data_IF_880865439575
#
_entry.id   IF_880865439575
#
_cell.length_a   1.000
_cell.length_b   1.000
_cell.length_c   1.000
_cell.angle_alpha   90.00
_cell.angle_beta   90.00
_cell.angle_gamma   90.00
#
_symmetry.space_group_name_H-M   'P 1'
#
loop_
_entity.id
_entity.type
_entity.pdbx_description
1 polymer ?
#
# COMPACT_ATOMS: atom_id res chain seq x y z
N UNK A 1 -6.34 -70.58 -90.71
CA UNK A 1 -5.70 -69.48 -91.43
C UNK A 1 -6.10 -68.30 -90.27
N UNK A 2 -4.87 -67.71 -89.91
CA UNK A 2 -5.76 -66.10 -89.51
C UNK A 2 -6.25 -65.91 -88.21
N UNK A 3 -6.18 -65.90 -86.76
CA UNK A 3 -6.33 -65.26 -85.97
C UNK A 3 -5.16 -65.40 -84.84
N UNK A 4 -4.21 -64.76 -84.77
CA UNK A 4 -3.66 -64.23 -83.67
C UNK A 4 -2.85 -63.00 -83.90
N UNK A 5 -3.57 -62.68 -83.34
CA UNK A 5 -2.43 -60.33 -83.17
C UNK A 5 -4.00 -60.21 -82.20
N UNK A 6 -4.37 -59.91 -81.09
CA UNK A 6 -4.87 -59.33 -80.68
C UNK A 6 -4.57 -59.23 -78.63
N UNK A 7 -3.65 -60.15 -78.47
CA UNK A 7 -3.43 -59.88 -76.63
C UNK A 7 -2.40 -59.24 -76.30
N UNK A 8 -1.45 -58.38 -77.11
CA UNK A 8 -0.21 -58.11 -76.25
C UNK A 8 -0.13 -56.55 -75.65
N UNK A 9 -0.92 -55.33 -76.40
CA UNK A 9 -0.79 -54.05 -75.55
C UNK A 9 -1.02 -53.68 -74.42
N UNK A 10 -2.09 -54.35 -74.29
CA UNK A 10 -3.04 -54.30 -72.61
C UNK A 10 -2.22 -54.19 -71.12
N UNK A 11 -0.98 -55.07 -71.54
CA UNK A 11 0.10 -55.40 -70.30
C UNK A 11 0.76 -53.99 -69.60
N UNK A 12 1.25 -53.33 -70.96
CA UNK A 12 2.23 -52.23 -70.69
C UNK A 12 1.67 -51.01 -70.15
N UNK A 13 0.25 -51.25 -70.05
CA UNK A 13 -0.07 -50.03 -69.12
C UNK A 13 -0.06 -49.69 -67.69
N UNK A 14 0.30 -50.36 -66.71
CA UNK A 14 0.05 -50.79 -65.07
C UNK A 14 1.24 -50.17 -64.58
N UNK A 15 2.05 -50.01 -65.12
CA UNK A 15 3.40 -49.42 -64.43
C UNK A 15 3.64 -47.98 -64.36
N UNK A 16 2.66 -46.99 -64.27
CA UNK A 16 2.32 -45.56 -64.29
C UNK A 16 2.05 -45.51 -62.87
N UNK A 17 3.41 -44.80 -62.12
CA UNK A 17 3.86 -43.93 -61.07
C UNK A 17 2.36 -44.24 -59.94
N UNK A 18 3.06 -44.87 -59.04
CA UNK A 18 2.87 -44.49 -57.92
C UNK A 18 3.96 -43.56 -57.01
N UNK A 19 3.80 -42.24 -57.62
CA UNK A 19 4.37 -40.87 -56.89
C UNK A 19 3.53 -41.03 -55.47
N UNK A 20 4.08 -41.77 -54.22
CA UNK A 20 3.90 -41.42 -53.11
C UNK A 20 4.19 -40.07 -52.92
N UNK A 21 2.79 -39.32 -52.88
CA UNK A 21 2.26 -37.67 -52.15
C UNK A 21 3.04 -38.29 -50.67
N UNK A 22 3.78 -37.93 -50.55
CA UNK A 22 4.29 -37.67 -48.96
C UNK A 22 3.28 -36.06 -49.26
N UNK A 23 1.84 -36.28 -49.03
CA UNK A 23 0.73 -35.70 -48.04
C UNK A 23 1.80 -34.94 -46.37
N UNK A 24 2.98 -34.18 -47.05
CA UNK A 24 2.75 -32.96 -45.79
C UNK A 24 1.92 -32.67 -45.30
N UNK A 25 1.47 -33.49 -44.07
CA UNK A 25 0.08 -33.05 -42.92
C UNK A 25 0.43 -31.67 -43.03
N UNK A 26 -0.50 -30.82 -43.31
CA UNK A 26 -1.00 -28.93 -42.80
C UNK A 26 0.19 -29.44 -41.63
N UNK A 27 1.68 -28.62 -41.00
CA UNK A 27 1.59 -28.32 -39.87
C UNK A 27 0.42 -27.57 -39.24
N UNK A 28 -0.45 -28.73 -38.48
CA UNK A 28 -1.08 -27.89 -37.87
C UNK A 28 -0.93 -26.86 -36.95
N UNK A 29 -0.70 -25.66 -37.27
CA UNK A 29 -0.80 -24.12 -36.53
C UNK A 29 -1.65 -24.60 -35.68
N UNK A 30 -1.70 -25.56 -34.64
CA UNK A 30 -2.40 -25.83 -33.42
C UNK A 30 -1.76 -24.43 -32.67
N UNK A 31 -1.98 -23.59 -32.78
CA UNK A 31 -1.61 -22.48 -31.61
C UNK A 31 -1.43 -23.32 -30.31
N UNK A 32 -0.52 -23.21 -29.67
CA UNK A 32 -0.29 -23.88 -28.10
C UNK A 32 -1.10 -23.67 -27.50
N UNK A 33 -1.67 -24.55 -26.90
CA UNK A 33 -2.79 -24.76 -25.94
C UNK A 33 -2.87 -23.37 -24.67
N UNK A 34 -1.65 -23.63 -23.89
CA UNK A 34 -1.25 -22.65 -23.23
C UNK A 34 -1.14 -21.38 -23.84
N UNK A 35 -0.36 -20.96 -25.06
CA UNK A 35 -0.63 -19.73 -25.62
C UNK A 35 -2.13 -19.65 -25.74
N UNK A 36 -3.30 -19.83 -26.07
CA UNK A 36 -4.42 -19.98 -26.56
C UNK A 36 -5.14 -19.04 -24.86
N UNK A 37 -4.65 -20.11 -23.85
CA UNK A 37 -5.34 -19.84 -22.76
C UNK A 37 -4.46 -18.57 -22.00
N UNK A 38 -3.20 -17.84 -22.04
CA UNK A 38 -2.71 -17.08 -21.74
C UNK A 38 -3.45 -15.94 -22.73
N UNK A 39 -3.57 -15.60 -24.24
CA UNK A 39 -4.09 -14.80 -25.02
C UNK A 39 -5.66 -14.34 -24.57
N UNK A 40 -6.44 -15.57 -24.42
CA UNK A 40 -7.68 -15.32 -23.60
C UNK A 40 -7.86 -14.90 -22.92
N UNK A 41 -7.17 -15.06 -21.31
CA UNK A 41 -7.06 -14.54 -20.30
C UNK A 41 -6.56 -13.31 -20.47
N UNK A 42 -5.78 -13.02 -20.96
CA UNK A 42 -5.21 -11.25 -21.14
C UNK A 42 -6.83 -10.58 -22.03
N UNK A 43 -6.87 -10.73 -23.02
CA UNK A 43 -7.89 -10.45 -23.41
C UNK A 43 -9.40 -9.88 -22.70
N UNK A 44 -9.80 -10.93 -21.51
CA UNK A 44 -10.56 -11.02 -20.80
C UNK A 44 -10.34 -9.67 -19.11
N UNK A 45 -8.99 -9.79 -19.28
CA UNK A 45 -8.20 -8.95 -18.13
C UNK A 45 -8.47 -7.24 -19.08
N UNK A 46 -8.04 -7.31 -20.22
CA UNK A 46 -8.92 -6.16 -20.72
C UNK A 46 -9.86 -5.74 -20.81
N UNK A 47 -11.44 -6.44 -20.73
CA UNK A 47 -12.36 -6.83 -20.58
C UNK A 47 -13.14 -6.76 -19.77
N UNK A 48 -12.02 -5.94 -18.40
CA UNK A 48 -12.12 -6.25 -16.65
C UNK A 48 -13.28 -7.48 -16.40
N UNK A 49 -13.08 -8.52 -17.25
CA UNK A 49 -13.69 -10.24 -16.86
C UNK A 49 -12.65 -10.92 -15.97
N UNK A 50 -12.53 -10.52 -15.19
CA UNK A 50 -11.47 -10.58 -14.03
C UNK A 50 -11.40 -11.86 -13.98
N UNK A 51 -12.82 -12.75 -13.18
CA UNK A 51 -13.00 -14.17 -12.54
C UNK A 51 -12.76 -14.87 -14.02
N UNK A 52 -13.21 -14.44 -15.33
CA UNK A 52 -13.10 -15.46 -16.75
C UNK A 52 -11.52 -15.47 -16.83
N UNK A 53 -10.92 -14.19 -16.79
CA UNK A 53 -9.21 -14.59 -17.12
C UNK A 53 -8.45 -15.60 -15.55
N UNK A 54 -8.79 -15.40 -14.51
CA UNK A 54 -8.50 -16.05 -13.59
C UNK A 54 -8.47 -17.70 -13.87
N UNK A 55 -9.63 -17.90 -14.51
CA UNK A 55 -10.26 -19.40 -14.97
C UNK A 55 -9.22 -19.72 -15.68
N UNK A 56 -9.04 -19.03 -16.86
CA UNK A 56 -7.83 -19.60 -17.48
C UNK A 56 -6.56 -19.50 -17.48
N UNK A 57 -5.76 -18.79 -16.99
CA UNK A 57 -4.78 -18.51 -16.05
C UNK A 57 -4.36 -19.94 -14.92
N UNK A 58 -5.93 -20.47 -14.36
CA UNK A 58 -5.56 -21.35 -13.66
C UNK A 58 -5.03 -22.80 -14.08
N UNK A 59 -6.10 -22.29 -15.30
CA UNK A 59 -5.72 -23.47 -16.18
C UNK A 59 -4.63 -23.88 -16.38
N UNK A 60 -4.03 -22.41 -17.30
CA UNK A 60 -2.26 -23.07 -17.91
C UNK A 60 -1.75 -23.09 -16.57
N UNK A 61 -1.21 -22.63 -15.75
CA UNK A 61 -0.69 -22.93 -14.06
C UNK A 61 -0.61 -24.09 -13.79
N UNK A 62 -2.02 -25.37 -13.68
CA UNK A 62 -2.00 -26.09 -13.21
C UNK A 62 -1.90 -26.76 -14.50
N UNK A 63 -2.48 -26.85 -15.84
CA UNK A 63 -2.25 -27.62 -16.70
C UNK A 63 -0.92 -28.11 -17.28
N UNK A 64 -0.08 -26.48 -17.47
CA UNK A 64 1.04 -26.72 -18.44
C UNK A 64 2.14 -25.75 -17.49
N UNK A 65 2.61 -27.01 -16.81
CA UNK A 65 3.78 -26.00 -15.36
C UNK A 65 5.19 -25.63 -16.37
N UNK A 66 5.37 -26.60 -17.19
CA UNK A 66 6.46 -25.75 -18.11
C UNK A 66 6.38 -25.21 -19.03
N UNK A 67 5.23 -24.09 -19.06
CA UNK A 67 5.15 -23.08 -20.53
C UNK A 67 5.73 -22.41 -20.02
N UNK A 68 6.49 -21.39 -21.23
CA UNK A 68 7.12 -20.33 -21.48
C UNK A 68 6.54 -18.96 -21.06
N UNK A 69 4.82 -19.15 -20.90
CA UNK A 69 4.07 -18.24 -20.15
C UNK A 69 3.77 -18.20 -18.75
N UNK A 70 4.09 -19.52 -18.05
CA UNK A 70 3.78 -19.39 -16.83
C UNK A 70 4.49 -18.32 -15.73
N UNK A 71 5.22 -17.60 -15.91
CA UNK A 71 5.71 -16.57 -15.20
C UNK A 71 4.55 -15.70 -15.31
N UNK A 72 4.50 -15.59 -16.54
CA UNK A 72 3.36 -13.92 -16.84
C UNK A 72 2.26 -14.55 -16.67
N UNK A 73 1.67 -15.73 -16.50
CA UNK A 73 0.36 -16.02 -16.41
C UNK A 73 0.42 -15.80 -14.65
N UNK A 74 0.99 -16.46 -14.21
CA UNK A 74 1.20 -16.14 -12.32
C UNK A 74 1.15 -14.45 -12.11
N UNK A 75 1.62 -13.72 -12.97
CA UNK A 75 1.82 -12.45 -12.81
C UNK A 75 0.50 -11.93 -13.00
N UNK A 76 -0.11 -12.42 -14.48
CA UNK A 76 -0.97 -11.75 -14.77
C UNK A 76 -2.52 -12.31 -13.59
N UNK A 77 -2.52 -13.08 -13.48
CA UNK A 77 -3.11 -13.56 -12.33
C UNK A 77 -3.60 -12.78 -11.02
N UNK A 78 -1.92 -12.73 -10.17
CA UNK A 78 -2.15 -11.28 -9.46
C UNK A 78 -2.42 -10.01 -9.68
N UNK A 79 -2.08 -9.74 -11.18
CA UNK A 79 -2.99 -8.12 -12.05
C UNK A 79 -4.21 -8.28 -11.84
N UNK A 80 -4.77 -9.39 -11.97
CA UNK A 80 -6.31 -9.75 -11.95
C UNK A 80 -6.87 -9.10 -10.78
N UNK A 81 -6.75 -9.86 -9.60
CA UNK A 81 -7.19 -8.90 -8.32
C UNK A 81 -6.86 -7.68 -8.12
N UNK A 82 -5.18 -7.15 -8.44
CA UNK A 82 -5.58 -5.43 -8.29
C UNK A 82 -6.26 -4.86 -8.70
N UNK A 83 -6.52 -5.58 -10.16
CA UNK A 83 -7.72 -4.50 -11.05
C UNK A 83 -9.20 -4.70 -10.12
N UNK A 84 -9.46 -5.66 -9.92
CA UNK A 84 -10.79 -5.48 -9.06
C UNK A 84 -10.92 -4.61 -7.99
N UNK A 85 -9.69 -4.68 -7.44
CA UNK A 85 -9.45 -3.73 -6.21
C UNK A 85 -10.75 -4.07 -5.27
N UNK A 86 -11.69 -4.65 -5.23
CA UNK A 86 -12.50 -4.73 -3.42
C UNK A 86 -11.42 -5.23 -2.85
N UNK A 87 -11.15 -4.94 -1.66
CA UNK A 87 -10.58 -5.43 -0.31
C UNK A 87 -10.03 -6.67 0.07
N UNK A 88 -11.21 -7.63 -0.42
CA UNK A 88 -10.70 -8.96 -0.64
C UNK A 88 -9.76 -9.26 -1.96
N UNK A 89 -9.83 -8.73 -3.20
CA UNK A 89 -9.22 -9.22 -4.61
C UNK A 89 -7.77 -8.29 -3.96
N UNK A 90 -7.84 -7.07 -3.34
CA UNK A 90 -6.19 -6.68 -2.66
C UNK A 90 -5.50 -7.64 -1.87
N UNK A 91 -5.88 -8.18 -0.88
CA UNK A 91 -5.24 -8.87 -0.25
C UNK A 91 -4.94 -10.33 -0.86
N UNK A 92 -6.03 -10.53 -1.60
CA UNK A 92 -5.16 -11.36 -2.91
C UNK A 92 -4.39 -11.26 -3.65
N UNK A 93 -4.32 -9.98 -4.51
CA UNK A 93 -3.27 -9.56 -5.12
C UNK A 93 -1.90 -9.84 -4.33
N UNK A 94 -1.78 -9.18 -3.32
CA UNK A 94 -0.73 -9.07 -2.47
C UNK A 94 -0.19 -10.38 -1.88
N UNK A 95 -0.65 -11.53 -1.76
CA UNK A 95 -0.44 -12.82 -1.67
C UNK A 95 0.24 -13.38 -2.63
N UNK A 96 -0.39 -13.24 -4.04
CA UNK A 96 -0.03 -13.61 -5.54
C UNK A 96 1.21 -12.98 -5.83
N UNK A 97 1.31 -11.66 -5.57
CA UNK A 97 2.69 -10.44 -6.02
C UNK A 97 3.83 -11.69 -5.59
N UNK A 98 3.16 -11.64 -3.59
CA UNK A 98 4.59 -11.69 -2.83
C UNK A 98 4.85 -13.59 -3.53
N UNK A 99 4.14 -14.20 -3.76
CA UNK A 99 4.25 -15.49 -4.16
C UNK A 99 4.91 -15.67 -5.88
N UNK A 100 4.63 -14.51 -6.43
CA UNK A 100 5.04 -14.22 -8.11
C UNK A 100 7.13 -13.62 -7.59
N UNK A 101 7.17 -13.03 -6.77
CA UNK A 101 8.41 -12.69 -6.22
C UNK A 101 9.77 -13.62 -5.57
N UNK A 102 8.70 -14.76 -4.88
CA UNK A 102 9.53 -16.03 -4.33
C UNK A 102 9.83 -17.07 -5.52
N UNK A 103 9.05 -17.04 -6.33
CA UNK A 103 8.90 -18.54 -7.58
C UNK A 103 9.69 -17.36 -8.22
N UNK A 104 9.99 -16.46 -8.60
CA UNK A 104 10.44 -15.98 -9.70
C UNK A 104 11.43 -14.37 -9.57
N UNK A 105 12.54 -14.67 -8.86
CA UNK A 105 13.18 -13.53 -7.90
C UNK A 105 13.53 -12.73 -9.12
N UNK A 106 14.34 -13.28 -10.13
CA UNK A 106 14.86 -12.42 -11.22
C UNK A 106 14.42 -12.13 -12.37
N UNK A 107 12.98 -12.14 -12.22
CA UNK A 107 12.20 -11.70 -13.37
C UNK A 107 11.80 -10.17 -13.52
N UNK A 108 12.08 -10.08 -14.48
CA UNK A 108 12.23 -8.30 -15.16
C UNK A 108 10.71 -7.57 -14.72
N UNK A 109 9.99 -9.14 -14.01
CA UNK A 109 8.82 -7.93 -13.30
C UNK A 109 8.16 -7.73 -12.03
N UNK A 110 9.85 -8.50 -11.00
CA UNK A 110 10.18 -8.84 -10.10
C UNK A 110 9.75 -6.94 -9.22
N UNK A 111 10.43 -6.74 -10.03
CA UNK A 111 10.14 -5.45 -8.91
C UNK A 111 8.98 -4.39 -9.48
N UNK A 112 8.45 -4.63 -10.51
CA UNK A 112 6.45 -4.31 -10.86
C UNK A 112 5.74 -4.84 -9.84
N UNK A 113 5.99 -6.27 -9.76
CA UNK A 113 5.21 -7.08 -8.33
C UNK A 113 5.71 -6.26 -6.97
N UNK A 114 6.56 -5.32 -6.74
CA UNK A 114 6.77 -5.49 -5.50
C UNK A 114 6.10 -4.26 -5.05
N UNK A 115 6.34 -3.19 -6.14
CA UNK A 115 5.67 -1.74 -6.32
C UNK A 115 4.32 -2.15 -5.74
N UNK A 116 3.48 -3.43 -7.10
CA UNK A 116 2.09 -3.38 -6.72
C UNK A 116 1.63 -3.40 -5.70
N UNK A 117 2.35 -4.51 -4.43
CA UNK A 117 2.20 -5.11 -3.40
C UNK A 117 2.17 -3.55 -2.50
N UNK A 118 3.36 -2.85 -2.44
CA UNK A 118 2.82 -1.54 -1.78
C UNK A 118 1.43 -0.63 -2.52
N UNK A 119 1.28 -0.93 -3.40
CA UNK A 119 0.22 -0.28 -4.09
C UNK A 119 -1.06 -0.64 -3.68
N UNK A 120 -1.17 -2.15 -3.41
CA UNK A 120 -2.07 -2.73 -2.78
C UNK A 120 -2.47 -2.02 -1.24
N UNK A 121 -1.57 -1.74 -0.45
CA UNK A 121 -1.93 -1.24 0.85
C UNK A 121 -2.44 0.29 0.44
N UNK A 122 -1.93 1.03 -0.48
CA UNK A 122 -2.37 2.15 -0.90
C UNK A 122 -3.52 2.75 -1.45
N UNK A 123 -4.05 1.59 -2.42
CA UNK A 123 -5.54 1.37 -2.77
C UNK A 123 -6.46 1.03 -1.37
N UNK A 124 -5.80 0.56 -0.43
CA UNK A 124 -7.00 0.75 1.15
C UNK A 124 -6.54 2.02 1.81
N UNK A 125 -5.59 2.99 1.80
CA UNK A 125 -5.62 3.71 2.72
C UNK A 125 -6.90 4.70 3.51
N UNK A 126 -7.08 4.81 4.58
CA UNK A 126 -8.14 5.87 5.25
C UNK A 126 -7.64 6.81 4.98
N UNK A 127 -8.45 7.86 6.07
CA UNK A 127 -8.33 9.04 6.50
C UNK A 127 -7.51 9.38 7.74
N UNK A 128 -6.29 10.00 7.92
CA UNK A 128 -5.10 10.13 8.24
C UNK A 128 -5.77 10.00 10.02
N UNK A 129 -7.03 10.47 10.38
CA UNK A 129 -7.67 10.46 11.51
C UNK A 129 -8.19 9.15 11.87
N UNK A 130 -8.26 8.01 10.81
CA UNK A 130 -8.64 6.70 11.25
C UNK A 130 -7.47 5.63 12.04
N UNK A 131 -7.31 4.55 10.69
CA UNK A 131 -6.51 2.92 10.29
C UNK A 131 -5.33 3.57 10.15
N UNK A 132 -4.42 4.06 10.76
CA UNK A 132 -3.06 3.94 9.95
C UNK A 132 -2.34 2.71 9.60
N UNK A 133 -2.40 1.75 9.61
CA UNK A 133 -2.09 0.46 9.87
C UNK A 133 -1.69 -0.01 7.95
N UNK A 134 -2.82 0.35 7.46
CA UNK A 134 -2.46 0.63 5.85
C UNK A 134 -1.07 1.29 5.54
N UNK A 135 -1.45 2.23 5.70
CA UNK A 135 -0.01 3.48 5.29
C UNK A 135 1.39 2.88 6.08
N UNK A 136 0.66 2.28 7.25
CA UNK A 136 2.42 1.72 7.58
C UNK A 136 3.27 0.44 6.89
N UNK A 137 2.08 -0.60 6.34
CA UNK A 137 2.30 -1.86 6.17
C UNK A 137 2.98 -1.10 4.12
N UNK A 138 2.62 0.12 3.83
CA UNK A 138 2.44 0.75 2.42
C UNK A 138 4.09 1.28 2.74
N UNK A 139 4.25 1.80 3.64
CA UNK A 139 5.66 2.61 4.38
C UNK A 139 6.37 1.05 4.00
N UNK A 140 6.42 0.18 4.90
CA UNK A 140 7.54 -0.87 4.67
C UNK A 140 7.41 -1.32 3.53
N UNK A 141 6.50 -1.23 2.44
CA UNK A 141 6.66 -2.14 1.46
C UNK A 141 7.20 -1.31 0.20
N UNK A 142 7.09 -0.04 0.38
CA UNK A 142 8.14 0.81 -0.54
C UNK A 142 9.10 0.97 0.17
N UNK A 143 9.97 1.16 1.46
CA UNK A 143 11.37 1.03 2.04
C UNK A 143 11.83 -0.19 1.13
N UNK A 144 11.19 -1.60 1.13
CA UNK A 144 11.68 -3.01 0.94
C UNK A 144 12.05 -2.88 -0.86
N UNK A 145 10.63 -2.20 -1.53
CA UNK A 145 11.34 -2.15 -2.87
C UNK A 145 12.44 -1.19 -2.90
N UNK A 146 12.95 0.10 -2.15
CA UNK A 146 13.98 0.83 -2.70
C UNK A 146 14.88 0.82 -2.25
N UNK A 147 15.11 -0.66 -1.56
CA UNK A 147 15.93 -1.23 -0.99
C UNK A 147 16.42 -2.61 -1.68
N UNK A 148 15.39 -3.38 -2.23
CA UNK A 148 15.84 -4.36 -3.51
C UNK A 148 15.61 -4.19 -4.56
N UNK A 149 15.49 -3.23 -5.21
CA UNK A 149 15.28 -2.61 -6.63
C UNK A 149 15.97 -1.62 -6.86
N UNK A 150 17.33 -1.43 -6.67
CA UNK A 150 17.98 0.22 -6.49
C UNK A 150 17.99 0.52 -8.12
N UNK A 151 17.79 -0.06 -8.88
CA UNK A 151 18.32 0.02 -10.42
C UNK A 151 17.00 0.11 -10.93
N UNK A 152 15.81 -0.24 -10.55
CA UNK A 152 14.78 0.06 -11.31
C UNK A 152 14.02 0.92 -11.79
N UNK A 153 13.60 0.98 -12.79
CA UNK A 153 13.19 1.97 -13.37
C UNK A 153 12.10 3.51 -12.83
N UNK A 154 11.30 1.99 -12.02
CA UNK A 154 9.82 2.68 -11.11
C UNK A 154 10.30 3.00 -9.44
N UNK A 155 12.11 3.67 -9.52
CA UNK A 155 12.58 3.95 -8.29
C UNK A 155 11.91 5.62 -7.67
N UNK A 156 11.90 6.14 -8.67
CA UNK A 156 11.60 7.84 -8.55
C UNK A 156 10.06 7.67 -8.12
N UNK A 157 9.27 7.07 -8.93
CA UNK A 157 7.64 6.85 -8.55
C UNK A 157 7.43 6.28 -7.07
N UNK A 158 8.62 5.05 -6.32
CA UNK A 158 8.41 4.70 -5.74
C UNK A 158 8.90 5.59 -4.28
N UNK A 159 10.20 6.46 -4.15
CA UNK A 159 9.85 7.57 -3.77
C UNK A 159 9.10 8.17 -3.42
N UNK A 160 8.35 8.78 -4.38
CA UNK A 160 7.05 9.87 -4.52
C UNK A 160 6.13 9.02 -3.92
N UNK A 161 5.86 7.78 -3.83
CA UNK A 161 4.39 7.76 -2.96
C UNK A 161 5.15 6.50 -1.66
N UNK A 162 6.53 6.93 -1.45
CA UNK A 162 7.14 6.30 0.12
C UNK A 162 6.58 7.64 0.45
N UNK A 163 6.64 9.30 -0.02
CA UNK A 163 6.40 10.31 0.23
C UNK A 163 5.46 10.72 0.74
N UNK A 164 4.49 10.59 -0.35
CA UNK A 164 2.75 10.39 -0.06
C UNK A 164 1.88 9.69 1.56
N UNK A 165 2.57 8.17 1.18
CA UNK A 165 2.25 8.06 2.38
C UNK A 165 2.56 8.34 3.96
N UNK A 166 3.82 9.19 4.08
CA UNK A 166 4.56 9.35 4.95
C UNK A 166 3.79 10.79 5.62
N UNK A 167 3.32 11.45 4.35
CA UNK A 167 2.24 12.86 4.81
C UNK A 167 1.65 12.27 5.85
N UNK A 168 0.16 11.22 5.20
CA UNK A 168 -0.20 10.53 5.54
C UNK A 168 -0.01 9.97 7.28
N UNK A 169 1.06 9.32 7.04
CA UNK A 169 1.34 9.14 8.85
C UNK A 169 1.69 10.07 9.54
N UNK A 170 2.42 11.04 9.20
CA UNK A 170 3.02 12.02 9.66
C UNK A 170 1.48 12.55 10.05
N UNK A 171 0.64 13.18 9.55
CA UNK A 171 -1.05 14.17 9.21
C UNK A 171 -1.37 13.01 10.65
N UNK A 172 -1.82 11.64 10.75
CA UNK A 172 -2.76 10.98 11.60
C UNK A 172 -1.54 11.12 13.12
N UNK A 173 -0.41 11.12 13.44
CA UNK A 173 0.20 11.69 14.27
C UNK A 173 0.30 13.02 15.14
N UNK A 174 0.35 13.53 14.15
CA UNK A 174 0.27 15.34 14.35
C UNK A 174 -1.30 15.20 14.84
N UNK A 175 -2.11 15.27 13.96
CA UNK A 175 -3.47 14.97 14.24
C UNK A 175 -3.89 14.76 16.16
N UNK A 176 -3.50 13.45 16.49
CA UNK A 176 -3.74 13.16 17.88
C UNK A 176 -2.95 13.67 18.63
N UNK A 177 -1.71 13.89 17.97
CA UNK A 177 -1.07 15.53 19.14
C UNK A 177 -1.92 16.95 18.86
N UNK A 178 -2.79 17.33 18.31
CA UNK A 178 -3.40 18.22 17.97
C UNK A 178 -5.05 18.16 19.83
N UNK A 179 -5.13 16.52 19.03
CA UNK A 179 -6.35 16.57 19.89
C UNK A 179 -6.14 16.37 21.71
N UNK A 180 -4.83 16.19 21.90
CA UNK A 180 -4.51 16.07 23.35
C UNK A 180 -4.42 17.09 23.48
N UNK A 181 -3.54 18.27 22.65
CA UNK A 181 -3.46 19.87 23.18
C UNK A 181 -4.69 20.42 23.05
N UNK A 182 -5.33 20.54 21.87
CA UNK A 182 -6.85 21.43 22.09
C UNK A 182 -7.76 20.40 23.17
N UNK A 183 -7.86 19.22 22.81
CA UNK A 183 -9.25 18.87 23.43
C UNK A 183 -9.30 18.42 24.94
N UNK A 184 -8.11 17.75 25.27
CA UNK A 184 -8.02 17.13 26.81
C UNK A 184 -6.75 18.59 27.50
N UNK A 185 -6.34 18.98 27.04
CA UNK A 185 -5.41 20.31 27.38
C UNK A 185 -3.46 19.12 28.21
N UNK A 186 -3.57 17.77 27.53
CA UNK A 186 -2.35 17.24 27.75
C UNK A 186 -1.46 17.56 27.28
N UNK A 187 -0.89 18.38 27.43
CA UNK A 187 0.39 19.54 26.66
C UNK A 187 1.86 17.70 26.95
N UNK A 188 2.21 16.92 27.45
CA UNK A 188 2.77 15.72 28.23
C UNK A 188 2.74 14.93 26.92
N UNK A 189 1.13 14.20 26.60
CA UNK A 189 0.77 13.32 25.60
C UNK A 189 0.95 14.06 24.08
N UNK A 190 0.98 15.22 23.83
CA UNK A 190 0.95 15.88 23.10
C UNK A 190 2.32 16.44 22.37
N UNK A 191 3.13 16.56 23.29
CA UNK A 191 4.69 17.12 22.81
C UNK A 191 4.80 15.44 22.72
N UNK A 192 4.72 14.27 23.19
CA UNK A 192 5.26 12.99 22.56
C UNK A 192 4.90 12.78 21.26
N UNK A 193 3.64 12.71 20.49
CA UNK A 193 3.35 12.85 19.49
C UNK A 193 3.92 13.93 18.39
N UNK A 194 4.25 14.94 18.99
CA UNK A 194 4.80 16.11 17.82
C UNK A 194 5.93 15.51 17.71
N UNK A 195 6.93 14.97 19.02
CA UNK A 195 8.32 14.64 18.98
C UNK A 195 8.15 13.82 18.13
N UNK A 196 7.67 12.41 18.14
CA UNK A 196 7.27 11.29 17.11
C UNK A 196 7.52 12.01 15.90
N UNK A 197 6.89 12.80 15.26
CA UNK A 197 6.28 13.41 13.28
C UNK A 197 7.82 13.81 13.62
N UNK A 198 8.19 15.08 13.72
CA UNK A 198 9.60 15.39 13.78
C UNK A 198 10.89 14.49 13.46
N UNK A 199 10.93 13.25 14.38
CA UNK A 199 11.85 12.27 14.66
C UNK A 199 11.61 11.78 13.47
N UNK A 200 10.26 10.76 13.21
CA UNK A 200 10.07 10.12 12.06
C UNK A 200 10.09 10.35 10.62
N UNK A 201 9.77 11.85 10.38
CA UNK A 201 9.40 12.15 9.07
C UNK A 201 9.87 13.75 8.92
N UNK A 202 11.08 13.64 9.51
CA UNK A 202 11.62 14.88 9.56
C UNK A 202 11.04 16.06 7.23
N UNK A 203 10.76 15.51 6.71
CA UNK A 203 10.71 16.19 5.13
C UNK A 203 8.70 16.46 4.90
N UNK A 204 8.22 15.68 6.54
CA UNK A 204 7.11 16.17 6.33
C UNK A 204 6.41 17.67 6.11
N UNK A 205 5.72 18.12 4.94
CA UNK A 205 5.11 19.31 4.26
C UNK A 205 5.22 20.54 5.43
N UNK A 206 3.82 19.73 6.64
CA UNK A 206 3.61 20.83 7.66
C UNK A 206 4.65 20.70 8.62
N UNK A 207 6.01 20.61 8.48
CA UNK A 207 7.33 20.55 9.94
C UNK A 207 6.84 22.29 10.28
N UNK A 208 6.66 22.99 10.26
CA UNK A 208 7.07 24.27 10.98
C UNK A 208 5.92 24.37 11.61
N UNK A 209 4.37 23.66 11.17
CA UNK A 209 3.62 24.15 12.59
C UNK A 209 3.56 23.05 13.36
N UNK A 210 4.06 21.92 13.39
CA UNK A 210 4.37 20.30 13.77
C UNK A 210 5.33 21.00 15.36
N UNK A 211 6.40 21.89 14.71
CA UNK A 211 7.86 22.64 15.50
C UNK A 211 6.96 23.38 16.05
N UNK A 212 6.40 24.48 15.65
CA UNK A 212 5.72 25.57 16.57
C UNK A 212 4.87 24.49 17.61
N UNK A 213 3.61 23.80 16.93
CA UNK A 213 3.40 23.25 17.79
C UNK A 213 3.56 21.93 19.39
N UNK A 214 5.52 21.59 18.92
CA UNK A 214 5.65 20.82 19.72
C UNK A 214 6.22 22.17 21.63
N UNK A 215 6.79 23.37 20.69
CA UNK A 215 7.33 24.06 21.13
C UNK A 215 6.30 24.86 22.15
N UNK A 216 5.40 25.10 21.58
CA UNK A 216 3.93 25.55 22.48
C UNK A 216 3.94 24.51 23.67
N UNK A 217 3.89 23.16 23.30
CA UNK A 217 3.35 22.22 24.26
C UNK A 217 4.57 22.23 25.24
N UNK A 218 6.18 22.54 24.91
CA UNK A 218 6.99 22.12 26.22
C UNK A 218 7.24 23.26 26.51
N UNK A 219 6.73 24.38 26.30
CA UNK A 219 6.52 26.14 26.88
C UNK A 219 5.30 25.70 28.28
N UNK A 220 4.21 24.70 28.02
CA UNK A 220 2.97 24.54 28.22
C UNK A 220 3.61 23.27 29.65
N UNK A 221 3.94 22.65 29.57
CA UNK A 221 4.98 21.95 30.59
C UNK A 221 6.59 22.10 30.80
N UNK A 222 6.46 23.83 31.04
CA UNK A 222 7.32 24.17 31.56
C UNK A 222 8.95 24.07 31.03
N UNK A 223 9.16 23.44 29.59
CA UNK A 223 10.25 23.44 29.31
C UNK A 223 10.83 23.76 27.97
N UNK A 224 10.82 25.75 29.26
CA UNK A 224 11.39 26.53 27.97
C UNK A 224 12.32 26.46 26.73
N UNK A 225 13.71 26.27 27.47
CA UNK A 225 14.93 25.65 27.12
C UNK A 225 14.63 25.02 25.90
N UNK A 226 13.79 23.76 26.11
CA UNK A 226 13.66 23.09 24.55
C UNK A 226 12.84 23.66 23.78
N UNK A 227 11.87 24.57 24.27
CA UNK A 227 10.45 25.03 23.36
C UNK A 227 11.63 26.07 21.96
N UNK A 228 12.47 26.95 23.19
CA UNK A 228 13.29 27.79 22.13
C UNK A 228 14.20 27.24 21.70
N UNK A 229 14.38 25.77 21.38
CA UNK A 229 15.33 25.07 20.43
C UNK A 229 14.46 25.16 19.39
N UNK A 230 12.94 24.57 19.31
CA UNK A 230 12.45 24.33 17.99
C UNK A 230 11.66 25.39 17.16
N UNK A 231 11.70 26.60 18.07
CA UNK A 231 11.57 27.80 17.67
C UNK A 231 12.25 28.38 16.88
N UNK A 232 13.62 27.89 17.31
CA UNK A 232 14.78 28.30 16.86
C UNK A 232 15.06 28.14 15.29
N UNK A 233 14.74 26.51 15.48
CA UNK A 233 14.47 25.53 14.39
C UNK A 233 13.61 26.29 13.02
N UNK A 234 12.38 26.77 13.58
CA UNK A 234 11.65 27.16 13.01
C UNK A 234 11.98 28.50 12.31
N UNK A 235 12.78 29.51 12.74
CA UNK A 235 13.46 30.38 12.06
C UNK A 235 14.61 30.05 11.23
N UNK A 236 15.74 29.07 11.07
CA UNK A 236 16.74 28.80 10.74
C UNK A 236 16.53 27.84 9.71
N UNK A 237 15.53 27.01 9.92
CA UNK A 237 15.41 26.26 8.58
C UNK A 237 14.22 25.87 8.05
N UNK A 238 13.11 27.12 8.57
CA UNK A 238 11.97 26.82 7.34
C UNK A 238 11.33 29.14 7.21
N UNK A 239 12.39 29.53 6.76
CA UNK A 239 12.43 31.02 6.93
C UNK A 239 11.46 31.84 6.40
N UNK A 240 10.94 30.95 5.69
CA UNK A 240 9.92 31.45 4.47
C UNK A 240 8.32 30.87 4.80
N UNK A 241 8.12 30.16 6.13
CA UNK A 241 7.15 29.70 6.99
C UNK A 241 6.35 30.58 7.40
N UNK A 242 5.26 30.65 7.40
CA UNK A 242 3.95 31.69 8.12
C UNK A 242 4.34 31.34 9.84
N UNK A 243 4.65 30.48 9.88
CA UNK A 243 5.57 30.30 11.64
C UNK A 243 5.99 30.86 12.22
N UNK A 244 7.24 31.80 11.23
CA UNK A 244 8.52 32.62 11.79
C UNK A 244 8.30 33.87 12.56
N UNK A 245 7.36 34.48 11.88
CA UNK A 245 7.37 35.55 12.53
C UNK A 245 6.75 35.38 14.08
N UNK A 246 6.01 34.61 14.26
CA UNK A 246 5.46 34.39 15.71
C UNK A 246 6.39 33.03 16.55
N UNK A 247 7.38 32.58 16.15
CA UNK A 247 8.47 32.47 16.74
C UNK A 247 9.64 33.10 17.03
N UNK A 248 9.77 33.79 16.37
CA UNK A 248 10.16 34.92 16.81
C UNK A 248 10.29 36.21 17.77
N UNK A 249 8.91 36.44 18.34
CA UNK A 249 7.76 36.61 18.92
C UNK A 249 8.20 35.83 20.33
N UNK A 250 8.56 34.56 20.13
CA UNK A 250 8.13 33.59 21.25
C UNK A 250 9.97 33.82 21.83
N UNK A 251 10.87 33.63 20.86
CA UNK A 251 12.46 33.83 21.42
C UNK A 251 12.78 35.22 22.21
N UNK A 252 11.46 36.23 21.56
CA UNK A 252 11.71 37.38 22.41
C UNK A 252 11.37 37.54 23.49
N UNK A 253 10.30 37.05 23.60
CA UNK A 253 9.39 36.88 25.24
C UNK A 253 10.47 36.07 26.28
N UNK A 254 11.04 34.95 25.80
CA UNK A 254 11.67 34.02 26.39
C UNK A 254 13.20 34.53 26.14
N UNK A 255 13.52 36.26 26.08
CA UNK A 255 14.88 36.37 26.47
C UNK A 255 15.94 35.56 25.74
N UNK A 256 15.75 34.81 24.70
CA UNK A 256 16.70 33.97 24.18
C UNK A 256 16.94 34.49 22.94
N UNK A 257 18.02 34.05 21.93
CA UNK A 257 18.81 34.33 21.13
C UNK A 257 18.18 34.09 19.68
N UNK A 258 17.65 35.29 18.68
CA UNK A 258 16.83 35.09 17.34
C UNK A 258 17.94 34.62 16.74
N UNK A 259 17.90 33.12 15.95
CA UNK A 259 19.09 33.06 14.85
C UNK A 259 18.57 33.43 13.37
N UNK A 260 19.65 33.67 12.67
CA UNK A 260 19.60 33.88 11.46
C UNK A 260 19.14 33.01 10.63
N UNK A 261 18.52 32.93 9.51
CA UNK A 261 18.12 32.12 8.49
C UNK A 261 19.05 31.18 7.58
N UNK A 262 19.39 29.75 7.73
CA UNK A 262 20.10 28.89 6.95
C UNK A 262 20.07 29.21 5.33
N UNK A 263 21.15 29.96 5.14
CA UNK A 263 20.73 29.93 3.47
C UNK A 263 20.88 29.39 2.51
N UNK A 264 20.82 27.86 2.81
CA UNK A 264 21.04 26.70 2.13
C UNK A 264 18.99 26.34 2.20
N UNK A 265 17.97 26.61 3.17
CA UNK A 265 17.38 26.26 3.36
C UNK A 265 16.47 27.76 3.20
N UNK A 266 16.43 28.97 3.05
CA UNK A 266 16.17 29.75 2.17
C UNK A 266 16.48 29.46 0.41
N UNK A 267 17.29 29.49 0.18
CA UNK A 267 17.53 28.95 -1.31
C UNK A 267 16.01 28.17 -1.64
N UNK A 268 16.34 26.27 -0.82
CA UNK A 268 15.31 25.67 -1.32
C UNK A 268 13.83 26.19 -1.62
N UNK A 269 13.43 26.53 -0.14
CA UNK A 269 12.17 27.20 -0.31
C UNK A 269 11.81 28.63 -1.06
N UNK A 270 12.77 29.35 -1.59
CA UNK A 270 12.66 30.38 -2.43
C UNK A 270 12.66 29.38 -4.16
N UNK A 271 13.21 28.11 -4.67
CA UNK A 271 13.04 27.77 -5.66
C UNK A 271 12.12 26.61 -5.50
N UNK A 272 11.27 26.24 -4.13
CA UNK A 272 9.82 25.54 -3.90
C UNK A 272 8.74 26.24 -4.62
N UNK A 273 8.83 27.89 -3.81
CA UNK A 273 7.82 28.68 -3.91
C UNK A 273 8.23 29.10 -5.78
N UNK A 274 8.50 28.80 -6.31
CA UNK A 274 9.32 29.22 -7.48
C UNK A 274 8.14 28.00 -8.73
N UNK A 275 8.76 26.85 -8.13
CA UNK A 275 7.48 25.79 -9.35
C UNK A 275 6.49 25.70 -8.85
N UNK A 276 5.86 26.26 -7.44
CA UNK A 276 4.64 26.00 -7.20
C UNK A 276 3.67 27.39 -8.21
N UNK A 277 2.94 27.54 -8.93
CA UNK A 277 2.62 28.28 -9.71
C UNK A 277 1.53 28.99 -8.60
N UNK A 278 1.91 30.31 -8.37
CA UNK A 278 1.75 31.22 -7.17
C UNK A 278 -0.45 31.91 -8.08
N UNK A 279 -1.08 31.37 -7.71
CA UNK A 279 -2.77 32.13 -8.04
C UNK A 279 -3.83 30.95 -8.68
N UNK A 280 -4.58 31.04 -8.66
CA UNK A 280 -5.96 30.55 -8.45
C UNK A 280 -5.85 30.12 -10.09
N UNK A 281 -5.56 30.74 -11.26
CA UNK A 281 -5.15 30.43 -12.49
C UNK A 281 -3.92 29.16 -12.33
N UNK A 282 -2.65 28.97 -11.44
CA UNK A 282 -2.18 28.30 -10.99
C UNK A 282 -2.65 26.64 -10.69
N UNK A 283 -3.32 27.08 -10.22
CA UNK A 283 -3.84 25.89 -8.87
C UNK A 283 -5.30 25.00 -10.04
N UNK A 284 -5.87 26.35 -10.98
CA UNK A 284 -7.12 25.69 -12.29
C UNK A 284 -5.57 25.07 -13.13
N UNK A 285 -4.45 25.45 -13.92
CA UNK A 285 -3.58 24.62 -14.33
C UNK A 285 -3.31 23.33 -14.01
N UNK A 286 -2.71 23.24 -12.88
CA UNK A 286 -2.89 21.98 -11.84
C UNK A 286 -3.74 20.81 -12.05
N UNK A 287 -4.95 21.41 -11.99
CA UNK A 287 -6.43 20.20 -11.96
C UNK A 287 -6.37 20.37 -13.59
N UNK A 288 -5.78 21.07 -14.63
CA UNK A 288 -6.07 20.39 -16.18
C UNK A 288 -4.66 19.89 -16.75
N UNK A 289 -3.73 20.06 -15.97
CA UNK A 289 -2.65 19.12 -16.43
C UNK A 289 -3.08 17.70 -16.32
N UNK A 290 -3.06 17.23 -17.53
CA UNK A 290 -3.38 15.90 -18.18
C UNK A 290 -2.33 14.49 -17.04
N UNK A 291 -3.09 14.02 -15.44
CA UNK A 291 -1.74 13.34 -15.02
C UNK A 291 -1.08 12.65 -15.81
N UNK A 292 -0.24 12.07 -15.52
CA UNK A 292 0.44 11.34 -16.49
C UNK A 292 -0.10 10.14 -16.10
N UNK A 293 -0.73 9.56 -17.54
CA UNK A 293 -1.40 8.14 -17.68
C UNK A 293 -0.90 7.40 -17.09
N UNK A 294 -0.40 6.74 -16.28
CA UNK A 294 -0.31 5.19 -15.70
C UNK A 294 -1.76 5.34 -16.20
N UNK A 295 -1.94 4.00 -16.87
CA UNK A 295 -2.88 2.94 -17.55
C UNK A 295 -4.20 2.78 -16.45
N UNK A 296 -4.99 3.70 -15.90
CA UNK A 296 -6.05 3.90 -15.32
C UNK A 296 -7.27 4.15 -15.95
N UNK A 297 -6.94 4.33 -17.82
CA UNK A 297 -8.27 4.45 -18.32
C UNK A 297 -9.82 3.50 -18.37
N UNK A 298 -9.36 2.22 -17.19
CA UNK A 298 -10.58 1.20 -17.05
C UNK A 298 -11.26 1.28 -15.60
N UNK A 299 -10.55 2.11 -14.78
CA UNK A 299 -11.69 1.95 -13.56
C UNK A 299 -12.66 3.22 -13.55
N UNK A 300 -12.68 4.43 -14.19
CA UNK A 300 -13.53 5.24 -14.42
C UNK A 300 -14.64 5.45 -15.17
N UNK A 301 -14.49 4.01 -15.88
CA UNK A 301 -15.77 3.39 -17.21
C UNK A 301 -16.74 2.43 -16.55
N UNK A 302 -15.88 1.33 -15.15
CA UNK A 302 -16.99 0.72 -14.01
C UNK A 302 -17.90 1.24 -13.49
N UNK A 303 -17.42 2.72 -13.10
CA UNK A 303 -18.67 3.21 -12.22
C UNK A 303 -19.48 3.63 -13.07
N UNK A 304 -19.50 4.53 -14.28
CA UNK A 304 -20.93 5.29 -15.11
C UNK A 304 -21.84 3.78 -15.23
N UNK A 305 -21.30 3.08 -15.44
CA UNK A 305 -22.27 1.67 -15.77
C UNK A 305 -22.42 0.89 -14.71
N UNK A 306 -22.22 1.25 -13.69
CA UNK A 306 -22.89 0.52 -12.36
C UNK A 306 -24.20 1.38 -12.11
N UNK A 307 -23.77 2.72 -12.69
CA UNK A 307 -25.00 3.16 -12.00
C UNK A 307 -26.41 3.64 -13.20
N UNK A 308 -25.89 3.28 -14.51
CA UNK A 308 -27.02 2.86 -15.37
C UNK A 308 -27.48 1.92 -15.48
N UNK A 309 -27.24 0.68 -14.69
CA UNK A 309 -27.42 -0.73 -14.79
C UNK A 309 -28.49 -0.92 -13.65
N UNK A 310 -28.67 0.24 -12.69
CA UNK A 310 -29.73 0.37 -11.45
C UNK A 310 -31.03 0.71 -11.52
N UNK A 311 -31.26 1.74 -13.16
CA UNK A 311 -32.48 2.93 -13.16
C UNK A 311 -33.44 1.71 -13.65
N UNK A 312 -33.34 0.85 -14.52
CA UNK A 312 -34.30 0.08 -15.44
C UNK A 312 -35.19 -0.95 -14.88
N UNK A 313 -35.42 -1.55 -13.39
CA UNK A 313 -36.57 -2.19 -12.89
C UNK A 313 -36.75 -1.99 -11.81
N UNK A 314 -37.81 -0.58 -11.80
CA UNK A 314 -38.80 -0.72 -10.77
C UNK A 314 -40.09 0.05 -11.59
N UNK A 315 -40.81 -0.82 -12.80
CA UNK A 315 -42.07 -0.34 -13.02
C UNK A 315 -43.32 -0.45 -11.20
N UNK A 316 -44.23 0.16 -11.82
CA UNK A 316 -45.18 0.19 -10.23
C UNK A 316 -45.97 -0.49 -9.98
N UNK A 317 -45.74 -0.98 -9.06
CA UNK A 317 -46.76 -2.30 -8.67
C UNK A 317 -47.60 -1.38 -7.99
N UNK A 318 -49.08 -1.16 -8.39
CA UNK A 318 -50.46 -0.25 -7.65
C UNK A 318 -51.24 -1.46 -6.63
N UNK A 319 -51.55 -0.21 -5.77
CA UNK A 319 -51.79 -0.86 -4.49
C UNK A 319 -53.08 -1.38 -4.25
N UNK A 320 -53.45 -2.54 -3.35
CA UNK A 320 -54.74 -3.51 -3.09
C UNK A 320 -54.65 -3.78 -1.57
N UNK A 321 -55.27 -2.67 -1.18
CA UNK A 321 -55.77 -2.86 0.25
C UNK A 321 -56.15 -4.72 0.77
N UNK A 322 -56.04 -5.26 1.57
CA UNK A 322 -57.04 -5.70 2.58
C UNK A 322 -56.12 -6.63 3.81
N UNK A 323 -56.59 -5.98 5.01
CA UNK A 323 -56.06 -6.55 6.26
C UNK A 323 -56.31 -8.54 6.63
N UNK A 324 -55.60 -8.82 7.44
CA UNK A 324 -55.86 -9.53 8.14
C UNK A 324 -54.49 -10.24 9.50
N UNK A 325 -54.71 -9.81 10.66
CA UNK A 325 -54.33 -10.14 11.49
C UNK A 325 -54.26 -11.64 12.08
N UNK A 326 -52.77 -11.94 12.81
CA UNK A 326 -52.83 -13.00 12.99
C UNK A 326 -51.45 -13.16 13.70
N UNK A 327 -51.00 -13.31 14.86
CA UNK A 327 -50.13 -14.02 15.87
C UNK A 327 -49.69 -15.14 15.61
N UNK A 328 -48.50 -15.12 15.31
CA UNK A 328 -47.47 -15.98 15.71
C UNK A 328 -46.28 -15.46 17.07
N UNK A 329 -46.30 -15.95 17.87
CA UNK A 329 -45.17 -16.05 18.60
C UNK A 329 -43.65 -17.16 18.43
N UNK A 330 -42.88 -16.85 18.45
CA UNK A 330 -41.52 -17.87 18.18
C UNK A 330 -40.56 -16.74 18.68
N UNK A 331 -40.16 -17.18 19.71
CA UNK A 331 -39.10 -16.78 20.80
C UNK A 331 -37.35 -16.49 20.11
N UNK A 332 -36.91 -15.78 20.05
CA UNK A 332 -35.69 -15.93 19.77
C UNK A 332 -34.63 -15.21 20.89
N UNK A 333 -34.30 -15.30 22.24
CA UNK A 333 -34.00 -14.50 23.18
C UNK A 333 -32.52 -14.16 22.67
N UNK A 334 -32.19 -12.83 22.05
CA UNK A 334 -30.91 -12.31 22.48
C UNK A 334 -30.26 -12.05 23.83
N UNK A 335 -29.96 -13.14 24.05
CA UNK A 335 -28.69 -12.83 25.81
C UNK A 335 -27.97 -11.63 25.67
N UNK A 336 -28.47 -10.67 25.84
CA UNK A 336 -27.87 -9.23 26.22
C UNK A 336 -27.14 -9.50 27.55
N UNK A 337 -25.91 -10.17 27.80
CA UNK A 337 -24.94 -10.03 28.55
C UNK A 337 -24.34 -8.43 28.33
N UNK A 338 -25.17 -7.60 29.81
CA UNK A 338 -24.13 -6.72 30.60
C UNK A 338 -22.79 -6.90 31.10
N UNK A 339 -22.02 -6.86 30.47
CA UNK A 339 -20.55 -6.75 30.92
C UNK A 339 -20.27 -5.58 31.85
N UNK A 340 -20.66 -5.66 33.09
CA UNK A 340 -20.71 -4.62 34.19
C UNK A 340 -19.38 -5.02 34.82
N UNK A 341 -18.04 -4.22 34.12
CA UNK A 341 -16.87 -4.47 34.27
C UNK A 341 -16.03 -3.65 35.91
N UNK A 342 -16.16 -4.49 36.64
CA UNK A 342 -16.25 -3.48 37.78
C UNK A 342 -14.21 -2.88 37.79
N UNK A 343 -14.36 -1.23 37.92
CA UNK A 343 -13.01 -0.68 37.40
C UNK A 343 -12.36 -0.95 38.61
N UNK A 344 -11.87 -2.05 39.69
CA UNK A 344 -10.66 -2.13 40.33
C UNK A 344 -9.70 -3.64 39.94
N UNK A 345 -10.36 -3.89 38.93
CA UNK A 345 -9.27 -5.42 38.33
C UNK A 345 -9.27 -5.04 36.68
N UNK A 346 -8.16 -3.68 36.43
CA UNK A 346 -7.49 -3.39 35.40
C UNK A 346 -6.19 -4.16 35.78
N UNK A 347 -5.69 -5.36 35.61
CA UNK A 347 -4.12 -6.04 35.50
C UNK A 347 -3.61 -5.09 34.56
N UNK A 348 -2.74 -3.77 34.94
CA UNK A 348 -1.84 -3.10 34.39
C UNK A 348 -1.30 -4.12 33.30
N UNK A 349 -1.16 -3.73 32.54
CA UNK A 349 0.03 -4.45 31.30
C UNK A 349 1.41 -4.45 31.90
N UNK A 350 2.36 -5.05 32.36
CA UNK A 350 3.43 -5.42 32.91
C UNK A 350 4.81 -4.23 31.33
N UNK A 351 4.69 -3.31 32.34
CA UNK A 351 6.12 -2.59 31.09
C UNK A 351 7.36 -3.35 31.50
N UNK A 352 7.81 -3.56 30.10
CA UNK A 352 9.46 -4.05 30.10
C UNK A 352 10.27 -3.56 30.94
N UNK A 353 10.22 -2.30 31.63
CA UNK A 353 10.41 -2.22 33.14
C UNK A 353 10.78 -2.39 34.53
N UNK A 354 9.54 -3.45 34.89
CA UNK A 354 9.18 -3.98 35.71
C UNK A 354 10.24 -4.58 36.64
N UNK A 355 11.84 -4.96 36.48
CA UNK A 355 12.32 -5.47 37.48
C UNK A 355 12.87 -4.60 38.19
N UNK A 356 12.78 -5.39 39.81
CA UNK A 356 13.35 -4.93 41.17
C UNK A 356 15.02 -4.13 40.97
N UNK A 357 14.80 -3.46 41.32
CA UNK A 357 16.69 -3.08 41.70
C UNK A 357 17.52 -4.14 41.88
N UNK A 358 18.50 -4.05 41.11
CA UNK A 358 19.41 -5.09 41.28
C UNK A 358 18.85 -6.10 40.65
N UNK A 359 18.31 -6.42 39.20
CA UNK A 359 17.92 -7.45 38.89
C UNK A 359 18.29 -7.02 37.18
N UNK A 360 18.98 -8.06 36.23
CA UNK A 360 18.81 -7.97 34.89
C UNK A 360 17.62 -8.71 34.55
N UNK A 361 17.12 -8.09 33.27
CA UNK A 361 16.34 -8.97 32.32
C UNK A 361 17.18 -10.13 31.74
N UNK A 362 16.28 -11.46 31.23
CA UNK A 362 17.23 -12.05 30.68
C UNK A 362 15.97 -12.76 29.90
N UNK A 363 16.17 -13.14 28.35
CA UNK A 363 15.08 -13.48 27.69
C UNK A 363 15.14 -15.30 27.66
N UNK A 364 14.18 -15.92 28.08
CA UNK A 364 14.32 -17.48 27.94
C UNK A 364 13.52 -17.87 26.77
N UNK A 365 13.32 -19.19 26.14
CA UNK A 365 12.95 -19.80 25.20
C UNK A 365 11.11 -19.50 25.17
N UNK A 366 11.17 -19.26 24.18
CA UNK A 366 9.56 -18.53 23.82
C UNK A 366 9.34 -17.09 23.97
N UNK A 367 9.84 -16.29 23.89
CA UNK A 367 9.76 -14.55 24.23
C UNK A 367 9.36 -14.32 25.23
N UNK A 368 9.66 -15.26 26.42
CA UNK A 368 9.72 -14.78 27.65
C UNK A 368 10.66 -14.21 28.20
N UNK A 369 10.32 -13.66 29.47
CA UNK A 369 11.40 -12.73 30.24
C UNK A 369 11.62 -13.01 31.57
N UNK A 370 12.94 -13.10 31.70
CA UNK A 370 12.78 -13.33 33.54
C UNK A 370 13.31 -12.05 34.07
N UNK A 371 13.43 -11.90 35.36
CA UNK A 371 14.30 -10.89 35.83
C UNK A 371 15.47 -11.66 36.77
N UNK A 372 16.63 -11.73 36.67
CA UNK A 372 17.97 -12.59 37.02
C UNK A 372 18.73 -11.28 38.10
N UNK A 373 19.17 -11.94 39.23
CA UNK A 373 20.15 -11.10 40.34
C UNK A 373 21.79 -10.94 39.17
N UNK A 374 22.17 -9.54 38.89
CA UNK A 374 23.25 -9.00 38.97
C UNK A 374 24.42 -10.09 39.82
N UNK A 375 24.94 -10.33 39.36
CA UNK A 375 26.23 -11.06 40.23
C UNK A 375 27.11 -10.18 40.14
N UNK A 376 27.83 -9.34 40.94
CA UNK A 376 28.98 -8.49 40.45
C UNK A 376 30.27 -8.90 40.04
N UNK A 377 30.81 -8.82 39.38
CA UNK A 377 32.19 -9.20 38.95
C UNK A 377 33.42 -9.47 40.46
N UNK A 378 33.66 -10.69 40.88
CA UNK A 378 34.31 -11.00 42.30
C UNK A 378 36.08 -9.64 41.56
N UNK A 379 36.23 -8.42 42.05
CA UNK A 379 37.37 -7.72 41.96
C UNK A 379 38.16 -8.53 42.80
N UNK A 380 39.23 -8.86 42.52
CA UNK A 380 40.33 -9.38 43.80
C UNK A 380 40.57 -8.27 44.56
N UNK A 381 40.77 -7.99 45.82
CA UNK A 381 40.99 -7.07 46.95
C UNK A 381 42.59 -7.01 46.77
N UNK A 382 43.27 -6.20 46.49
CA UNK A 382 44.77 -5.35 46.29
C UNK A 382 44.93 -6.03 47.89
N UNK A 383 45.95 -6.89 48.45
CA UNK A 383 46.83 -6.88 49.21
C UNK A 383 47.51 -6.01 49.77
N UNK A 384 47.49 -5.40 51.28
CA UNK A 384 48.16 -3.68 51.61
C UNK A 384 49.78 -3.97 51.15
#
# INVERSE_FOLDING_TARGET
MKKFFLVFPLSLLLLSCAKKAETKAPASNLDEPDRVLFERAMRDLEKARYTVARLDLQTLISTYPDSEFLAQAKYAMAESFYREATSTALTQAENNFKDYITFFPTSELADDAQMKIAMTHVKRLEKPDRDTTQAQLAEVEFKSFIESYPDSPLMDEAKLKLREVQEVLADGIAGVGNFYFVSHKDYAAAVSRYREVVTKYPDYSKMPQTLFALADGLQHVGNDKEAAIYYSRIVSEHPLSDRVSLSKQRLTTMNEIIPEANPAALARAQQQNREEPSGVLGKLLLTLRPRPAVSDKTAAASDAKAEEATADTVGPVRGGTTGGNTNARSGATSDGSNFNIDPKVVDKPETPDDCKPGTRRKEIANGRFECVEVQEPNVPKKSP
#
